data_IF_477482460453
#
_entry.id   IF_477482460453
#
_cell.length_a   1.000
_cell.length_b   1.000
_cell.length_c   1.000
_cell.angle_alpha   90.00
_cell.angle_beta   90.00
_cell.angle_gamma   90.00
#
_symmetry.space_group_name_H-M   'P 1'
#
loop_
_entity.id
_entity.type
_entity.pdbx_description
1 polymer ?
#
# COMPACT_ATOMS: atom_id res chain seq x y z
N UNK A 1 -1.68 -1.01 -11.46
CA UNK A 1 -1.29 -2.78 -10.42
C UNK A 1 -2.85 -3.31 -10.89
N UNK A 2 -2.34 -4.23 -11.03
CA UNK A 2 -3.40 -5.19 -10.92
C UNK A 2 -3.46 -6.38 -9.59
N UNK A 3 -4.32 -6.72 -9.03
CA UNK A 3 -4.29 -7.43 -7.94
C UNK A 3 -4.88 -9.26 -8.25
N UNK A 4 -4.62 -9.72 -6.89
CA UNK A 4 -5.38 -11.13 -6.83
C UNK A 4 -6.00 -11.04 -5.34
N UNK A 5 -7.18 -11.67 -5.44
CA UNK A 5 -7.72 -11.61 -4.26
C UNK A 5 -7.30 -13.39 -4.07
N UNK A 6 -7.24 -13.79 -2.60
CA UNK A 6 -6.96 -15.72 -2.50
C UNK A 6 -7.94 -15.79 -1.10
N UNK A 7 -9.16 -16.29 -1.09
CA UNK A 7 -9.89 -16.81 -0.30
C UNK A 7 -9.32 -17.98 0.45
N UNK A 8 -8.82 -18.10 1.94
CA UNK A 8 -8.99 -18.95 2.26
C UNK A 8 -10.38 -19.39 3.44
N UNK A 9 -10.40 -20.59 3.09
CA UNK A 9 -11.91 -21.29 4.31
C UNK A 9 -11.20 -21.49 5.32
N UNK A 10 -11.71 -21.91 6.36
CA UNK A 10 -11.48 -22.38 7.70
C UNK A 10 -12.59 -23.13 7.89
N UNK A 11 -12.69 -23.78 9.74
CA UNK A 11 -13.11 -25.11 9.83
C UNK A 11 -14.15 -24.43 10.81
N UNK A 12 -13.57 -23.07 11.23
CA UNK A 12 -14.47 -22.16 12.18
C UNK A 12 -14.12 -21.03 11.61
N UNK A 13 -15.09 -19.88 12.34
CA UNK A 13 -15.16 -18.40 12.76
C UNK A 13 -14.09 -17.72 12.61
N UNK A 14 -12.87 -17.08 12.03
CA UNK A 14 -12.00 -16.30 12.15
C UNK A 14 -11.97 -14.75 13.17
N UNK A 15 -11.27 -15.23 14.64
CA UNK A 15 -11.47 -14.14 14.89
C UNK A 15 -10.37 -13.08 14.77
N UNK A 16 -10.74 -11.86 14.35
CA UNK A 16 -10.53 -10.56 13.17
C UNK A 16 -9.24 -10.01 14.09
N UNK A 17 -9.58 -9.81 15.48
CA UNK A 17 -8.89 -9.22 16.79
C UNK A 17 -7.83 -10.08 16.62
N UNK A 18 -7.61 -11.31 17.21
CA UNK A 18 -6.68 -12.00 16.99
C UNK A 18 -5.54 -11.74 16.03
N UNK A 19 -5.95 -12.08 14.92
CA UNK A 19 -5.18 -11.83 13.61
C UNK A 19 -4.62 -10.70 13.66
N UNK A 20 -5.14 -9.33 13.95
CA UNK A 20 -4.86 -7.95 13.99
C UNK A 20 -3.51 -7.87 14.49
N UNK A 21 -4.19 -8.47 16.76
CA UNK A 21 -3.01 -8.97 17.44
C UNK A 21 -1.97 -9.58 16.57
N UNK A 22 -1.68 -10.61 16.08
CA UNK A 22 -0.87 -11.54 15.65
C UNK A 22 -0.02 -10.78 14.44
N UNK A 23 -0.91 -9.56 13.53
CA UNK A 23 0.38 -8.93 12.29
C UNK A 23 0.91 -8.04 12.90
N UNK A 24 0.76 -7.25 14.33
CA UNK A 24 1.31 -6.16 14.68
C UNK A 24 2.34 -6.62 15.44
N UNK A 25 2.18 -7.60 16.01
CA UNK A 25 3.47 -8.23 16.31
C UNK A 25 5.04 -8.60 15.31
N UNK A 26 4.82 -8.95 14.62
CA UNK A 26 5.48 -9.85 13.39
C UNK A 26 5.43 -8.57 12.24
N UNK A 27 4.21 -7.89 11.94
CA UNK A 27 4.90 -6.52 10.49
C UNK A 27 5.17 -5.32 11.14
N UNK A 28 6.20 -5.21 12.10
CA UNK A 28 6.43 -3.91 12.17
C UNK A 28 7.07 -2.58 11.33
N UNK A 29 6.89 -1.14 11.72
CA UNK A 29 7.09 -0.32 10.64
C UNK A 29 5.58 -0.40 9.47
N UNK A 30 4.63 -0.76 10.12
CA UNK A 30 3.21 -0.63 9.45
C UNK A 30 2.71 0.12 10.24
N UNK A 31 1.44 0.72 9.66
CA UNK A 31 0.28 1.04 10.28
C UNK A 31 -0.87 -0.29 10.52
N UNK A 32 -1.45 0.05 11.49
CA UNK A 32 -2.34 -1.21 11.74
C UNK A 32 -3.65 -0.80 11.72
N UNK A 33 -4.42 -1.44 11.20
CA UNK A 33 -6.28 -0.53 10.62
C UNK A 33 -7.19 -2.28 11.02
N UNK A 34 -7.99 -1.93 11.23
CA UNK A 34 -9.19 -2.98 12.09
C UNK A 34 -10.27 -2.52 11.61
N UNK A 35 -11.58 -2.77 11.11
CA UNK A 35 -12.98 -2.26 11.46
C UNK A 35 -13.34 -3.26 11.85
N UNK A 36 -14.13 -3.83 12.90
CA UNK A 36 -14.99 -4.54 12.73
C UNK A 36 -16.75 -3.76 11.96
N UNK A 37 -17.05 -4.57 11.22
CA UNK A 37 -18.64 -3.80 10.81
C UNK A 37 -19.78 -4.22 11.59
N UNK A 38 -19.49 -5.68 11.97
CA UNK A 38 -20.44 -6.46 12.64
C UNK A 38 -19.50 -7.77 13.85
N UNK A 39 -20.71 -8.46 13.92
CA UNK A 39 -20.28 -10.11 15.25
C UNK A 39 -19.13 -10.51 13.39
N UNK A 40 -19.50 -11.43 12.70
CA UNK A 40 -18.69 -12.09 11.70
C UNK A 40 -18.31 -10.91 10.25
N UNK A 41 -18.09 -9.89 9.89
CA UNK A 41 -17.28 -9.51 8.91
C UNK A 41 -16.62 -7.95 9.43
N UNK A 42 -15.38 -8.11 9.13
CA UNK A 42 -14.38 -7.11 9.45
C UNK A 42 -13.37 -7.16 8.48
N UNK A 43 -12.16 -5.47 8.38
CA UNK A 43 -11.30 -5.73 7.22
C UNK A 43 -10.67 -5.11 8.18
N UNK A 44 -9.29 -5.61 7.62
CA UNK A 44 -7.78 -5.34 8.50
C UNK A 44 -6.72 -5.37 7.62
N UNK A 45 -5.42 -5.05 8.40
CA UNK A 45 -4.26 -4.87 7.57
C UNK A 45 -3.11 -4.28 8.44
N UNK A 46 -2.01 -4.35 7.40
CA UNK A 46 -0.94 -3.88 8.00
C UNK A 46 0.04 -3.09 6.94
N UNK A 47 -0.15 -1.95 6.59
CA UNK A 47 0.15 -1.28 5.34
C UNK A 47 1.62 -0.47 5.77
N UNK A 48 2.70 -0.45 5.00
CA UNK A 48 3.68 0.66 5.21
C UNK A 48 3.40 1.96 4.29
N UNK A 49 2.47 2.08 4.01
CA UNK A 49 2.14 3.56 2.69
C UNK A 49 1.18 4.06 3.42
N UNK A 50 2.05 5.28 3.46
CA UNK A 50 1.24 6.66 4.09
C UNK A 50 0.39 7.14 2.36
N UNK A 51 -0.97 7.45 2.58
CA UNK A 51 -1.56 8.10 1.72
C UNK A 51 -1.23 9.60 1.78
N UNK A 52 -1.36 9.88 3.07
CA UNK A 52 -1.66 11.28 3.21
C UNK A 52 -1.78 11.97 5.20
N UNK A 53 -0.59 12.63 5.51
CA UNK A 53 -0.96 12.97 6.40
C UNK A 53 -0.88 14.75 6.73
N UNK A 54 -1.85 15.33 7.22
CA UNK A 54 -2.33 16.76 7.08
C UNK A 54 -2.09 17.02 8.93
N UNK A 55 -1.50 18.29 8.73
CA UNK A 55 -1.63 19.25 10.08
C UNK A 55 -1.77 20.64 10.05
N UNK A 56 -2.65 21.06 10.23
CA UNK A 56 -3.25 22.18 9.39
C UNK A 56 -3.16 22.23 8.23
N UNK A 57 -2.29 23.22 7.28
CA UNK A 57 -1.87 23.06 5.96
C UNK A 57 -1.08 22.29 5.73
N UNK A 58 -0.20 21.82 6.49
CA UNK A 58 1.34 20.78 6.22
C UNK A 58 0.96 19.30 5.88
N UNK A 59 0.88 19.05 4.69
CA UNK A 59 0.83 17.99 3.57
C UNK A 59 1.85 17.23 3.81
N UNK A 60 1.82 15.60 4.49
CA UNK A 60 2.98 14.71 3.71
C UNK A 60 2.32 13.74 3.12
N UNK A 61 2.70 13.30 1.65
CA UNK A 61 2.59 12.01 1.40
C UNK A 61 3.53 11.64 1.00
N UNK A 62 3.73 10.09 0.44
CA UNK A 62 4.85 9.27 -0.05
C UNK A 62 4.54 9.14 -1.56
N UNK A 63 5.60 8.67 -2.52
CA UNK A 63 5.71 7.81 -3.51
C UNK A 63 6.53 6.25 -2.87
N UNK A 64 5.60 5.16 -2.67
CA UNK A 64 6.27 4.18 -2.30
C UNK A 64 5.90 3.05 -3.82
N UNK A 65 6.97 2.96 -4.61
CA UNK A 65 6.71 2.04 -5.58
C UNK A 65 8.25 1.19 -6.01
N UNK A 66 8.42 0.21 -6.60
CA UNK A 66 9.58 -0.73 -6.50
C UNK A 66 9.78 -1.78 -5.30
N UNK A 67 10.08 -2.49 -5.23
CA UNK A 67 10.10 -4.10 -4.45
C UNK A 67 11.19 -4.52 -4.45
N UNK A 68 11.77 -5.08 -3.79
CA UNK A 68 12.59 -6.68 -3.28
C UNK A 68 12.44 -7.17 -2.21
N UNK A 69 12.70 -8.39 -2.43
CA UNK A 69 12.20 -9.40 -1.18
C UNK A 69 13.41 -8.60 -0.03
N UNK A 70 12.83 -9.35 1.43
CA UNK A 70 13.47 -9.00 2.64
C UNK A 70 14.35 -9.76 3.08
N UNK A 71 15.97 -10.18 3.67
CA UNK A 71 16.62 -11.01 4.19
C UNK A 71 15.92 -11.14 5.28
N UNK A 72 16.28 -12.71 6.41
CA UNK A 72 16.48 -12.37 8.45
C UNK A 72 17.93 -11.15 8.01
N UNK A 73 19.24 -11.96 7.60
CA UNK A 73 20.48 -11.24 7.52
C UNK A 73 20.59 -9.81 7.26
N UNK A 74 21.14 -9.13 8.02
CA UNK A 74 21.31 -7.38 7.84
C UNK A 74 22.07 -7.06 6.68
N UNK A 75 23.25 -7.56 6.47
CA UNK A 75 24.16 -7.59 5.38
C UNK A 75 23.65 -8.22 3.71
N UNK A 76 22.81 -8.98 3.87
CA UNK A 76 22.13 -9.60 2.54
C UNK A 76 21.12 -8.31 2.16
N UNK A 77 19.77 -8.08 3.25
CA UNK A 77 19.34 -7.46 2.91
C UNK A 77 19.47 -5.85 2.54
N UNK A 78 20.72 -5.77 2.93
CA UNK A 78 21.51 -4.17 3.00
C UNK A 78 21.88 -4.17 1.46
N UNK A 79 22.04 -5.29 0.79
CA UNK A 79 22.73 -5.26 -0.49
C UNK A 79 21.71 -5.29 -1.52
N UNK A 80 20.78 -6.44 -1.10
CA UNK A 80 19.19 -6.13 -1.79
C UNK A 80 18.78 -5.10 -2.14
N UNK A 81 18.65 -3.99 -1.19
CA UNK A 81 18.54 -2.54 -0.43
C UNK A 81 19.12 -1.61 -1.53
N UNK A 82 20.77 -1.95 -1.59
CA UNK A 82 21.16 -0.76 -2.78
C UNK A 82 21.05 -1.53 -4.01
N UNK A 83 20.66 -2.47 -4.34
CA UNK A 83 20.45 -3.13 -5.60
C UNK A 83 19.42 -2.34 -5.84
N UNK A 84 17.99 -2.57 -5.39
CA UNK A 84 16.97 -1.89 -5.55
C UNK A 84 16.96 -0.05 -5.76
N UNK A 85 18.20 0.30 -5.31
CA UNK A 85 18.61 2.09 -5.00
C UNK A 85 19.14 2.26 -6.50
N UNK A 86 20.21 1.29 -7.08
CA UNK A 86 20.56 1.53 -8.25
C UNK A 86 19.69 0.65 -9.48
N UNK A 87 18.61 -0.14 -9.19
CA UNK A 87 17.90 -0.65 -10.47
C UNK A 87 17.05 0.64 -11.34
N UNK A 88 17.31 0.50 -12.36
CA UNK A 88 16.56 1.43 -13.58
C UNK A 88 15.18 1.46 -13.33
N UNK A 89 14.67 0.11 -13.82
CA UNK A 89 13.29 -0.28 -14.07
C UNK A 89 12.74 0.48 -12.43
N UNK A 90 13.00 -0.35 -11.10
CA UNK A 90 12.47 0.46 -10.48
C UNK A 90 12.56 2.07 -9.74
N UNK A 91 13.50 2.16 -9.96
CA UNK A 91 13.77 3.66 -10.19
C UNK A 91 12.73 4.59 -11.09
N UNK A 92 12.78 4.13 -12.05
CA UNK A 92 11.61 4.70 -13.20
C UNK A 92 10.24 4.16 -12.55
N UNK A 93 9.70 3.35 -11.91
CA UNK A 93 8.50 3.16 -11.58
C UNK A 93 8.22 4.17 -10.04
N UNK A 94 9.40 4.31 -9.47
CA UNK A 94 9.11 5.18 -8.49
C UNK A 94 9.09 6.82 -8.78
N UNK A 95 9.66 7.18 -9.75
CA UNK A 95 9.30 8.23 -10.53
C UNK A 95 8.39 8.67 -11.02
N UNK A 96 7.39 7.98 -11.93
CA UNK A 96 6.19 7.67 -12.32
C UNK A 96 4.61 7.81 -11.13
N UNK A 97 5.35 7.70 -10.22
CA UNK A 97 4.19 7.64 -8.69
C UNK A 97 4.56 9.17 -8.30
N UNK A 98 6.14 9.70 -8.19
CA UNK A 98 6.23 11.24 -7.74
C UNK A 98 5.49 12.33 -8.71
N UNK A 99 5.94 11.90 -10.17
CA UNK A 99 5.35 12.75 -11.09
C UNK A 99 3.73 12.62 -10.97
N UNK A 100 3.34 12.07 -11.27
CA UNK A 100 1.51 11.46 -10.74
C UNK A 100 1.48 12.74 -9.28
N UNK A 101 1.64 11.83 -7.80
CA UNK A 101 1.40 12.80 -7.18
C UNK A 101 1.39 14.59 -7.16
N UNK A 102 2.81 15.15 -7.83
CA UNK A 102 2.72 16.26 -8.01
C UNK A 102 1.82 17.08 -9.12
N UNK A 103 2.18 15.78 -10.26
CA UNK A 103 0.93 16.47 -11.14
C UNK A 103 -0.88 16.69 -10.27
N UNK A 104 -0.97 15.74 -9.54
CA UNK A 104 -2.41 15.97 -8.92
C UNK A 104 -2.67 16.94 -7.96
N UNK A 105 -0.77 17.48 -6.97
CA UNK A 105 -1.18 18.51 -5.83
C UNK A 105 -1.04 19.69 -6.52
N UNK A 106 -0.06 19.79 -7.95
CA UNK A 106 -0.01 20.97 -7.78
C UNK A 106 -1.06 22.70 -8.24
N UNK A 107 -2.44 22.53 -8.39
CA UNK A 107 -2.93 23.55 -8.29
C UNK A 107 -3.44 23.67 -6.76
N UNK A 108 -3.23 22.36 -5.66
CA UNK A 108 -4.12 22.59 -4.60
C UNK A 108 -2.68 22.81 -3.28
N UNK A 109 -1.56 23.30 -3.71
CA UNK A 109 -0.53 23.48 -3.00
C UNK A 109 0.14 24.25 -3.16
N UNK A 110 1.29 24.97 -2.44
CA UNK A 110 2.72 25.49 -2.53
C UNK A 110 3.36 24.47 -3.03
N UNK A 111 4.70 24.75 -3.44
CA UNK A 111 5.82 24.33 -3.64
C UNK A 111 5.95 22.92 -3.22
N UNK A 112 6.42 21.90 -3.80
CA UNK A 112 6.50 20.39 -3.30
C UNK A 112 7.89 20.01 -3.17
N UNK A 113 8.46 19.63 -1.48
CA UNK A 113 10.14 19.28 -1.92
C UNK A 113 9.48 17.69 -1.62
N UNK A 114 10.05 17.48 -2.95
CA UNK A 114 10.49 15.40 -3.03
C UNK A 114 11.80 15.37 -2.21
N UNK A 115 11.89 14.29 -1.38
CA UNK A 115 13.01 14.00 -0.36
C UNK A 115 13.64 12.99 -1.62
N UNK A 116 15.16 13.08 -1.21
CA UNK A 116 15.99 11.71 -1.84
C UNK A 116 15.32 10.36 -1.42
N UNK A 117 15.30 9.49 -2.52
CA UNK A 117 15.08 8.24 -2.45
C UNK A 117 15.30 7.10 -1.06
N UNK A 118 14.89 6.26 -0.47
CA UNK A 118 15.20 5.77 0.46
C UNK A 118 14.64 4.33 0.41
N UNK A 119 15.22 3.10 1.32
CA UNK A 119 14.88 1.73 1.44
C UNK A 119 14.10 1.68 2.18
N UNK A 120 12.66 1.39 2.22
CA UNK A 120 12.11 1.20 3.94
C UNK A 120 11.70 -0.47 3.87
N UNK A 121 12.64 -1.02 4.84
CA UNK A 121 12.51 -2.82 5.14
C UNK A 121 11.71 -2.61 6.14
N UNK A 122 11.04 -4.15 5.66
CA UNK A 122 9.86 -4.38 6.48
C UNK A 122 9.93 -5.92 6.33
N UNK A 123 9.27 -6.85 6.79
CA UNK A 123 9.15 -8.09 7.50
C UNK A 123 9.24 -9.40 6.22
N UNK A 124 8.65 -9.04 5.00
CA UNK A 124 8.80 -9.98 4.16
C UNK A 124 9.83 -9.34 2.26
N UNK A 125 9.57 -7.94 2.32
CA UNK A 125 10.02 -7.29 1.63
C UNK A 125 10.34 -5.98 1.47
N UNK A 126 11.46 -5.19 0.79
CA UNK A 126 11.50 -4.07 1.14
C UNK A 126 11.26 -2.64 -0.47
N UNK A 127 11.38 -1.85 0.23
CA UNK A 127 10.51 -1.04 -0.82
C UNK A 127 11.15 0.73 -1.43
N UNK A 128 11.28 0.93 -2.53
CA UNK A 128 11.53 2.10 -2.39
C UNK A 128 11.12 3.45 -2.05
N UNK A 129 11.13 4.60 -1.31
CA UNK A 129 10.24 5.75 -1.06
C UNK A 129 11.02 6.54 -1.29
N UNK A 130 9.99 7.76 -1.69
CA UNK A 130 10.69 9.29 -2.08
C UNK A 130 9.36 10.03 -1.15
N UNK A 131 9.40 10.61 -0.15
CA UNK A 131 8.46 11.69 0.51
C UNK A 131 7.81 12.67 0.08
N UNK A 132 7.27 13.52 0.05
CA UNK A 132 7.03 14.40 -0.69
C UNK A 132 6.72 15.49 0.02
N UNK A 133 6.98 16.56 0.81
CA UNK A 133 6.38 17.72 1.94
C UNK A 133 6.06 19.22 0.69
N UNK A 134 4.84 19.11 1.34
CA UNK A 134 4.36 20.77 0.93
C UNK A 134 3.36 21.26 1.83
N UNK A 135 3.08 22.74 1.60
CA UNK A 135 1.29 23.11 2.61
C UNK A 135 0.05 23.47 1.47
N UNK A 136 -1.22 22.81 1.36
CA UNK A 136 -2.05 22.80 1.19
C UNK A 136 -2.54 24.48 1.07
N UNK A 137 -3.51 25.07 -0.12
CA UNK A 137 -3.71 26.07 0.19
C UNK A 137 -5.01 26.17 0.99
N UNK A 138 -5.83 25.31 1.11
CA UNK A 138 -6.88 25.02 2.28
C UNK A 138 -6.40 23.74 2.58
N UNK A 139 -6.68 23.93 4.49
CA UNK A 139 -6.82 22.74 5.03
C UNK A 139 -8.05 21.71 4.95
N UNK A 140 -8.04 21.23 3.54
CA UNK A 140 -9.43 20.17 3.22
C UNK A 140 -8.65 18.87 2.92
N UNK A 141 -9.65 17.83 3.80
CA UNK A 141 -9.18 16.64 3.46
C UNK A 141 -9.98 15.88 2.61
N UNK A 142 -10.86 16.45 1.82
CA UNK A 142 -11.91 15.99 0.81
C UNK A 142 -11.03 15.95 -0.51
N UNK A 143 -10.04 17.21 -0.64
CA UNK A 143 -9.19 17.79 -1.90
C UNK A 143 -7.87 16.42 -1.56
N UNK A 144 -7.28 16.29 -0.39
CA UNK A 144 -6.23 15.29 -0.06
C UNK A 144 -7.00 13.99 -0.62
N UNK A 145 -8.07 13.77 -0.32
CA UNK A 145 -8.48 12.14 -0.49
C UNK A 145 -8.74 11.97 -2.66
N UNK A 146 -9.65 13.30 -2.73
CA UNK A 146 -9.77 13.26 -4.62
C UNK A 146 -8.46 13.01 -5.02
N UNK A 147 -7.42 14.25 -5.14
CA UNK A 147 -5.82 14.41 -5.54
C UNK A 147 -5.09 12.90 -5.38
N UNK A 148 -5.41 12.52 -4.04
CA UNK A 148 -4.24 11.32 -4.35
C UNK A 148 -4.60 10.50 -4.16
N UNK A 149 -6.05 9.15 -3.78
CA UNK A 149 -6.62 8.36 -3.97
C UNK A 149 -7.67 8.00 -4.56
N UNK A 150 -7.45 6.79 -6.04
CA UNK A 150 -6.04 6.12 -6.04
C UNK A 150 -4.65 6.87 -6.28
N UNK A 151 -3.70 6.06 -5.92
CA UNK A 151 -2.47 6.92 -6.43
C UNK A 151 -1.79 5.81 -7.47
N UNK A 152 -1.02 6.17 -8.33
CA UNK A 152 -0.66 5.41 -9.56
C UNK A 152 0.42 4.34 -8.91
N UNK A 153 0.41 3.96 -7.91
CA UNK A 153 1.48 3.01 -7.25
C UNK A 153 -0.07 1.98 -7.19
N UNK A 154 -0.94 2.01 -6.89
CA UNK A 154 -2.45 1.25 -6.41
C UNK A 154 -3.29 1.01 -7.85
N UNK A 155 -3.52 2.23 -8.61
CA UNK A 155 -3.84 1.78 -10.06
C UNK A 155 -3.31 2.08 -10.97
N UNK A 156 -2.46 2.88 -11.12
CA UNK A 156 -1.61 2.81 -12.45
C UNK A 156 -1.79 4.22 -13.14
N UNK A 157 -1.16 4.38 -14.48
CA UNK A 157 -1.24 5.48 -14.93
C UNK A 157 -1.19 5.34 -16.83
N UNK A 158 -2.11 6.29 -17.38
CA UNK A 158 -2.86 7.07 -16.72
C UNK A 158 -4.02 6.67 -15.74
N UNK A 159 -4.38 7.40 -14.82
CA UNK A 159 -5.17 7.41 -13.91
C UNK A 159 -6.64 6.42 -14.47
N UNK A 160 -7.13 7.47 -15.50
CA UNK A 160 -8.54 6.99 -15.97
C UNK A 160 -8.18 5.71 -16.52
N UNK A 161 -7.32 5.45 -17.35
CA UNK A 161 -7.27 4.07 -18.58
C UNK A 161 -6.75 2.63 -17.41
N UNK A 162 -6.13 3.41 -16.38
CA UNK A 162 -5.15 1.76 -15.82
C UNK A 162 -6.79 1.61 -14.55
N UNK A 163 -7.58 2.47 -14.13
CA UNK A 163 -9.46 2.22 -13.62
C UNK A 163 -9.99 1.66 -14.46
N UNK A 164 -10.17 1.75 -15.51
CA UNK A 164 -10.81 1.24 -16.69
C UNK A 164 -10.51 -0.31 -16.98
N UNK A 165 -9.02 -0.45 -17.02
CA UNK A 165 -8.68 -1.94 -17.20
C UNK A 165 -8.95 -3.12 -16.42
N UNK A 166 -8.78 -2.00 -14.46
CA UNK A 166 -8.92 -2.60 -13.48
C UNK A 166 -10.73 -3.12 -13.25
N UNK A 167 -11.03 -1.82 -14.05
CA UNK A 167 -12.56 -2.46 -13.61
C UNK A 167 -13.13 -3.17 -14.67
N UNK A 168 -12.60 -3.60 -16.00
CA UNK A 168 -12.60 -4.55 -16.77
C UNK A 168 -12.60 -6.11 -16.82
N UNK A 169 -11.49 -6.65 -16.13
CA UNK A 169 -10.22 -7.14 -16.15
C UNK A 169 -9.94 -7.93 -14.83
N UNK A 170 -10.09 -7.35 -13.91
CA UNK A 170 -10.18 -8.11 -12.48
C UNK A 170 -11.41 -8.81 -12.43
N UNK A 171 -10.98 -10.13 -11.50
CA UNK A 171 -12.05 -11.24 -11.65
C UNK A 171 -12.77 -10.58 -10.14
N UNK A 172 -12.88 -9.70 -9.62
CA UNK A 172 -13.25 -9.37 -8.47
C UNK A 172 -13.05 -8.09 -7.88
N UNK A 173 -14.27 -7.84 -6.95
CA UNK A 173 -14.46 -6.47 -6.73
C UNK A 173 -13.24 -6.00 -5.36
N UNK A 174 -12.24 -4.80 -6.01
CA UNK A 174 -11.42 -4.73 -4.43
C UNK A 174 -12.15 -4.25 -3.16
N UNK A 175 -12.75 -3.36 -3.09
CA UNK A 175 -13.92 -2.92 -2.29
C UNK A 175 -13.39 -1.82 -1.53
N UNK A 176 -12.69 -2.45 -0.19
CA UNK A 176 -11.81 -1.90 1.03
C UNK A 176 -9.96 -1.38 0.69
N UNK A 177 -10.17 -2.62 -0.39
CA UNK A 177 -8.59 -3.04 -0.74
C UNK A 177 -7.94 -2.25 -1.25
N UNK A 178 -6.90 -1.38 -0.99
CA UNK A 178 -5.74 -0.31 -1.77
C UNK A 178 -6.73 1.08 -1.87
N UNK A 179 -8.45 1.15 -0.84
CA UNK A 179 -8.43 1.99 -0.22
C UNK A 179 -7.73 2.95 0.61
N UNK A 180 -8.39 3.48 1.86
CA UNK A 180 -7.71 4.19 3.26
C UNK A 180 -8.12 3.69 4.08
N UNK A 181 -7.24 4.17 5.48
CA UNK A 181 -7.94 4.00 6.65
C UNK A 181 -7.38 4.87 7.24
N UNK A 182 -7.89 5.33 8.33
CA UNK A 182 -7.04 6.61 9.21
C UNK A 182 -8.65 7.24 9.54
N UNK A 183 -8.22 8.79 10.23
CA UNK A 183 -9.00 9.69 10.95
C UNK A 183 -9.07 10.90 10.33
N UNK A 184 -9.84 11.75 10.61
CA UNK A 184 -9.42 13.35 10.38
C UNK A 184 -10.26 14.01 11.45
N UNK A 185 -10.00 14.87 11.37
CA UNK A 185 -10.41 16.49 12.32
C UNK A 185 -10.07 17.76 11.79
N UNK A 186 -10.68 18.56 12.52
CA UNK A 186 -10.22 19.71 11.35
C UNK A 186 -8.98 20.54 11.59
N UNK A 187 -8.22 19.85 12.74
CA UNK A 187 -6.95 20.52 12.97
C UNK A 187 -5.82 19.48 12.35
N UNK A 188 -6.08 18.11 12.16
CA UNK A 188 -5.33 17.16 11.54
C UNK A 188 -5.44 15.68 11.22
N UNK A 189 -5.09 15.32 10.23
CA UNK A 189 -5.70 14.21 9.53
C UNK A 189 -3.98 13.17 9.56
N UNK A 190 -4.79 11.88 9.41
CA UNK A 190 -3.65 10.83 8.61
C UNK A 190 -4.18 9.58 8.36
N UNK A 191 -4.41 9.13 6.86
CA UNK A 191 -4.76 8.10 6.13
C UNK A 191 -3.50 7.01 5.45
N UNK A 192 -3.11 5.78 5.76
CA UNK A 192 -2.61 4.95 5.36
C UNK A 192 -3.32 4.48 3.94
N UNK A 193 -2.89 3.80 2.86
CA UNK A 193 -3.22 3.30 1.86
C UNK A 193 -3.88 2.19 2.29
N UNK A 194 -4.91 1.27 2.25
CA UNK A 194 -5.05 -0.24 2.76
C UNK A 194 -4.38 -1.28 1.91
N UNK A 195 -3.33 -1.16 2.06
CA UNK A 195 -2.28 -2.21 1.58
C UNK A 195 -2.05 -3.44 2.23
N UNK A 196 -1.57 -4.70 2.31
CA UNK A 196 -1.43 -5.56 2.99
C UNK A 196 -2.58 -5.90 3.86
N UNK A 197 -4.00 -6.19 3.28
CA UNK A 197 -5.60 -6.47 3.85
C UNK A 197 -5.66 -8.13 3.89
N UNK A 198 -7.10 -8.04 4.67
CA UNK A 198 -7.96 -8.90 4.75
C UNK A 198 -9.00 -8.21 4.94
N UNK A 199 -10.03 -9.06 4.05
CA UNK A 199 -11.72 -8.92 4.64
C UNK A 199 -11.67 -10.25 5.26
N UNK A 200 -12.41 -10.27 5.94
CA UNK A 200 -13.06 -11.64 7.36
C UNK A 200 -14.86 -11.80 7.15
N UNK A 201 -14.85 -12.54 6.89
CA UNK A 201 -16.40 -12.78 7.19
C UNK A 201 -16.93 -14.16 6.58
N UNK A 202 -17.22 -14.21 8.63
CA UNK A 202 -17.33 -15.66 9.03
C UNK A 202 -15.63 -16.85 9.01
N UNK A 203 -15.80 -17.66 8.50
CA UNK A 203 -14.40 -18.76 8.33
C UNK A 203 -13.99 -18.73 7.21
N UNK A 204 -14.49 -17.39 6.30
CA UNK A 204 -13.65 -16.90 5.26
C UNK A 204 -12.45 -15.74 5.69
N UNK A 205 -11.08 -16.07 4.96
CA UNK A 205 -10.36 -14.72 4.91
C UNK A 205 -9.72 -14.54 3.35
N UNK A 206 -10.62 -13.54 2.96
CA UNK A 206 -9.77 -12.88 1.79
C UNK A 206 -8.61 -12.04 1.50
N UNK A 207 -7.58 -12.72 1.54
CA UNK A 207 -6.07 -11.90 1.33
C UNK A 207 -5.86 -11.16 -0.01
N UNK A 208 -5.60 -9.64 -0.23
CA UNK A 208 -4.92 -8.85 -1.17
C UNK A 208 -3.47 -8.71 -1.10
N UNK A 209 -3.41 -9.16 -2.52
CA UNK A 209 -2.09 -8.26 -3.45
C UNK A 209 -2.26 -7.96 -4.47
N UNK A 210 -1.24 -6.95 -4.96
CA UNK A 210 -0.89 -6.47 -6.52
C UNK A 210 0.20 -6.02 -6.57
N UNK A 211 0.30 -5.87 -8.29
CA UNK A 211 1.54 -6.17 -8.73
C UNK A 211 1.49 -4.77 -9.67
N UNK A 212 2.63 -3.88 -9.68
CA UNK A 212 2.78 -2.90 -10.79
C UNK A 212 2.97 -3.40 -12.05
N UNK A 213 2.00 -3.35 -13.18
CA UNK A 213 2.54 -4.07 -14.35
C UNK A 213 2.94 -2.56 -15.61
N UNK A 214 4.18 -2.90 -15.79
CA UNK A 214 5.05 -2.16 -16.71
C UNK A 214 5.63 -2.91 -17.99
N UNK A 215 5.89 -2.28 -19.04
CA UNK A 215 6.43 -2.66 -20.21
C UNK A 215 7.98 -3.77 -19.30
N UNK A 216 7.95 -4.52 -20.14
CA UNK A 216 8.80 -5.60 -19.46
C UNK A 216 8.50 -6.72 -18.26
N UNK A 217 7.72 -6.11 -17.52
CA UNK A 217 7.20 -7.06 -16.71
C UNK A 217 6.67 -8.67 -16.74
N UNK A 218 7.92 -9.15 -16.36
CA UNK A 218 7.05 -11.03 -16.29
C UNK A 218 6.32 -11.34 -15.35
N UNK A 219 5.53 -12.26 -15.97
CA UNK A 219 3.86 -12.72 -15.53
C UNK A 219 4.57 -13.59 -14.05
N UNK A 220 5.65 -14.45 -14.31
CA UNK A 220 5.95 -15.43 -13.22
C UNK A 220 6.39 -14.57 -12.07
N UNK A 221 7.80 -13.57 -12.29
CA UNK A 221 8.20 -12.53 -11.32
C UNK A 221 7.16 -12.05 -10.49
N UNK A 222 5.79 -11.27 -11.00
CA UNK A 222 4.94 -10.30 -10.48
C UNK A 222 4.29 -11.52 -9.71
N UNK A 223 4.18 -12.22 -10.45
CA UNK A 223 3.21 -13.08 -9.18
C UNK A 223 4.15 -13.67 -8.04
N UNK A 224 5.54 -14.30 -8.30
CA UNK A 224 6.41 -14.25 -6.72
C UNK A 224 6.29 -13.26 -6.02
N UNK A 225 5.95 -11.66 -6.43
CA UNK A 225 5.66 -10.70 -5.81
C UNK A 225 4.89 -10.54 -5.10
N UNK A 226 3.50 -10.87 -5.54
CA UNK A 226 2.35 -10.71 -4.83
C UNK A 226 1.83 -11.88 -3.43
N UNK A 227 2.25 -12.74 -4.43
CA UNK A 227 2.84 -13.89 -2.82
C UNK A 227 3.63 -13.51 -2.04
N UNK A 228 4.88 -12.48 -2.13
CA UNK A 228 5.84 -12.59 -1.26
C UNK A 228 4.93 -11.07 -0.35
N UNK A 229 4.03 -10.42 -0.57
CA UNK A 229 3.04 -9.19 -0.29
C UNK A 229 2.31 -9.90 0.96
N UNK A 230 1.58 -11.11 -0.19
CA UNK A 230 0.17 -11.81 0.88
C UNK A 230 1.06 -12.14 1.90
N UNK A 231 2.13 -12.90 1.93
CA UNK A 231 2.78 -14.04 2.89
C UNK A 231 2.82 -13.02 4.21
N UNK A 232 3.05 -11.71 4.67
CA UNK A 232 2.71 -10.88 5.50
C UNK A 232 1.39 -10.94 6.54
N UNK A 233 0.76 -11.22 5.93
CA UNK A 233 -0.65 -11.58 6.40
C UNK A 233 -0.84 -13.56 6.67
N UNK A 234 -0.76 -14.34 5.27
CA UNK A 234 -1.04 -15.67 5.44
C UNK A 234 -0.13 -15.96 6.13
N UNK A 235 1.25 -15.94 6.42
CA UNK A 235 1.76 -16.60 7.49
C UNK A 235 1.55 -16.69 9.19
N UNK A 236 0.27 -15.26 9.22
CA UNK A 236 -0.09 -15.25 10.86
C UNK A 236 -1.16 -16.48 11.05
N UNK A 237 -2.03 -17.33 9.74
CA UNK A 237 -3.21 -18.19 9.67
C UNK A 237 -2.69 -19.38 9.25
N UNK A 238 -1.33 -19.49 8.37
CA UNK A 238 -1.02 -21.07 8.32
C UNK A 238 0.17 -20.55 9.41
N UNK A 239 0.46 -21.63 10.47
CA UNK A 239 1.69 -22.16 11.45
C UNK A 239 1.64 -23.35 10.59
N UNK A 240 3.33 -23.49 10.20
CA UNK A 240 3.91 -24.31 9.90
C UNK A 240 4.10 -24.94 11.29
#
# INVERSE_FOLDING_TARGET
MLARATDLHFASPVNAAAMMAASRRLNLNCYHFYMAFDGENAFLGSSPERLWRRRDKALRTEALAGTVANHPDDKQAQRLGEWLMADDKNQRENMLVVEDICQRLQADTLTLDVLPPQVLRLRKVQHLRRCIWTALNKADDVICLHQLQPTAAVAGLPRDLARQFIARHEPFTREWYAGSAGYLSLQQSEFCVSLRSAKISGNVVRLYAGAGIVRGSDPEQEWQEIDNKAAGLRTLLQME
#
